data_IF_036266262439
#
_entry.id   IF_036266262439
#
_cell.length_a   1.000
_cell.length_b   1.000
_cell.length_c   1.000
_cell.angle_alpha   90.00
_cell.angle_beta   90.00
_cell.angle_gamma   90.00
#
_symmetry.space_group_name_H-M   'P 1'
#
loop_
_entity.id
_entity.type
_entity.pdbx_description
1 polymer ?
#
# COMPACT_ATOMS: atom_id res chain seq x y z
N UNK A 1 -12.46 -5.47 -13.80
CA UNK A 1 -12.61 -6.59 -12.71
C UNK A 1 -14.18 -5.67 -12.47
N UNK A 2 -14.72 -6.70 -12.91
CA UNK A 2 -16.40 -7.14 -11.65
C UNK A 2 -16.33 -7.08 -10.39
N UNK A 3 -16.61 -5.73 -9.69
CA UNK A 3 -16.85 -5.76 -8.08
C UNK A 3 -18.02 -6.52 -7.48
N UNK A 4 -17.90 -7.82 -7.22
CA UNK A 4 -18.83 -8.04 -6.73
C UNK A 4 -19.53 -7.35 -5.50
N UNK A 5 -21.39 -7.65 -5.36
CA UNK A 5 -22.04 -6.95 -4.27
C UNK A 5 -21.14 -7.20 -3.08
N UNK A 6 -21.35 -6.13 -2.12
CA UNK A 6 -20.86 -5.68 -0.39
C UNK A 6 -21.24 -5.39 -0.15
N UNK A 7 -21.35 -5.83 1.23
CA UNK A 7 -21.92 -4.65 2.57
C UNK A 7 -21.28 -3.69 2.89
N UNK A 8 -20.01 -3.50 2.21
CA UNK A 8 -19.55 -2.36 2.54
C UNK A 8 -19.74 -1.48 1.14
N UNK A 9 -19.90 -0.59 0.99
CA UNK A 9 -19.70 0.65 -0.16
C UNK A 9 -18.27 1.23 0.20
N UNK A 10 -17.79 1.51 -0.68
CA UNK A 10 -16.40 2.83 -1.52
C UNK A 10 -17.33 4.12 -1.68
N UNK A 11 -16.83 5.57 -1.19
CA UNK A 11 -17.03 6.29 -1.81
C UNK A 11 -15.98 7.26 -1.90
N UNK A 12 -15.31 7.83 -2.84
CA UNK A 12 -14.81 8.38 -3.06
C UNK A 12 -15.27 9.71 -3.99
N UNK A 13 -14.29 10.98 -4.52
CA UNK A 13 -14.44 11.92 -4.42
C UNK A 13 -15.34 12.87 -3.73
N UNK A 14 -14.81 12.90 -2.41
CA UNK A 14 -15.53 13.71 -1.15
C UNK A 14 -14.84 15.03 -0.84
N UNK A 15 -15.08 15.95 -0.36
CA UNK A 15 -14.85 17.23 0.33
C UNK A 15 -13.56 16.73 1.17
N UNK A 16 -12.17 16.92 0.82
CA UNK A 16 -11.20 16.37 2.10
C UNK A 16 -11.37 18.03 2.83
N UNK A 17 -11.87 18.65 3.02
CA UNK A 17 -11.82 19.71 3.82
C UNK A 17 -12.33 20.19 5.08
N UNK A 18 -13.62 19.15 5.04
CA UNK A 18 -14.39 18.66 5.98
C UNK A 18 -14.03 17.93 6.96
N UNK A 19 -14.26 18.16 8.31
CA UNK A 19 -13.56 17.75 9.60
C UNK A 19 -14.15 16.37 9.74
N UNK A 20 -12.92 15.03 10.00
CA UNK A 20 -13.26 13.67 10.05
C UNK A 20 -14.48 13.70 10.60
N UNK A 21 -14.89 13.87 11.75
CA UNK A 21 -16.25 13.66 12.90
C UNK A 21 -17.73 13.74 12.53
N UNK A 22 -17.28 15.27 11.73
CA UNK A 22 -18.22 15.90 10.58
C UNK A 22 -18.82 15.59 9.35
N UNK A 23 -17.83 14.69 8.73
CA UNK A 23 -17.82 13.79 7.49
C UNK A 23 -18.45 12.74 7.91
N UNK A 24 -18.15 11.81 8.95
CA UNK A 24 -19.10 10.57 9.74
C UNK A 24 -20.67 10.97 9.83
N UNK A 25 -20.84 11.96 10.89
CA UNK A 25 -22.04 12.21 11.03
C UNK A 25 -23.14 12.74 9.91
N UNK A 26 -22.21 13.14 8.90
CA UNK A 26 -22.66 13.65 7.71
C UNK A 26 -22.83 12.80 6.80
N UNK A 27 -22.80 11.65 6.91
CA UNK A 27 -22.42 10.02 5.79
C UNK A 27 -23.69 9.35 6.73
N UNK A 28 -23.09 9.15 7.76
CA UNK A 28 -23.91 8.39 9.00
C UNK A 28 -26.15 8.97 8.19
N UNK A 29 -26.39 10.16 8.75
CA UNK A 29 -26.82 10.83 8.72
C UNK A 29 -27.70 10.86 6.76
N UNK A 30 -27.20 10.82 6.08
CA UNK A 30 -27.52 10.46 4.60
C UNK A 30 -27.87 9.12 4.23
N UNK A 31 -26.92 8.11 4.82
CA UNK A 31 -26.96 6.63 4.18
C UNK A 31 -27.38 5.91 5.27
N UNK A 32 -28.08 6.37 6.58
CA UNK A 32 -29.16 5.74 7.73
C UNK A 32 -30.34 5.38 6.68
N UNK A 33 -30.79 6.19 5.99
CA UNK A 33 -32.01 6.03 5.48
C UNK A 33 -32.11 4.41 4.16
N UNK A 34 -31.44 4.12 4.04
CA UNK A 34 -30.92 2.85 3.17
C UNK A 34 -31.04 1.33 4.07
N UNK A 35 -30.65 1.85 5.28
CA UNK A 35 -30.53 0.81 6.27
C UNK A 35 -29.79 0.90 7.26
N UNK A 36 -29.93 -0.15 8.22
CA UNK A 36 -28.53 -0.06 9.66
C UNK A 36 -26.84 0.17 8.34
N UNK A 37 -26.35 1.15 9.70
CA UNK A 37 -25.19 1.75 9.21
C UNK A 37 -24.36 0.43 10.88
N UNK A 38 -23.44 -0.39 9.99
CA UNK A 38 -22.51 -0.63 11.60
C UNK A 38 -21.57 0.09 11.46
N UNK A 39 -20.75 0.52 10.82
CA UNK A 39 -19.22 1.50 11.08
C UNK A 39 -19.48 2.10 9.88
N UNK A 40 -19.38 3.68 9.88
CA UNK A 40 -18.08 4.32 9.23
C UNK A 40 -16.36 4.51 9.02
N UNK A 41 -15.87 4.60 7.96
CA UNK A 41 -14.27 4.44 8.04
C UNK A 41 -14.02 5.63 7.60
N UNK A 42 -13.54 6.79 7.76
CA UNK A 42 -12.79 7.80 6.89
C UNK A 42 -11.43 8.31 8.15
N UNK A 43 -10.43 8.10 7.38
CA UNK A 43 -9.55 9.01 7.37
C UNK A 43 -8.85 9.86 6.89
N UNK A 44 -8.07 11.18 6.85
CA UNK A 44 -7.39 12.55 6.65
C UNK A 44 -5.84 12.23 6.14
N UNK A 45 -5.30 10.77 6.30
CA UNK A 45 -4.11 10.85 5.21
C UNK A 45 -4.02 11.28 4.28
N UNK A 46 -3.06 11.25 3.57
CA UNK A 46 -3.05 11.98 2.12
C UNK A 46 -3.56 11.11 1.10
N UNK A 47 -3.42 9.45 1.31
CA UNK A 47 -3.65 8.36 0.34
C UNK A 47 -5.10 7.91 0.80
N UNK A 48 -5.66 8.65 2.11
CA UNK A 48 -7.60 8.31 1.94
C UNK A 48 -8.53 9.38 2.46
N UNK A 49 -7.91 10.20 2.31
CA UNK A 49 -8.52 11.98 2.10
C UNK A 49 -9.42 11.79 1.18
N UNK A 50 -10.83 12.26 0.90
CA UNK A 50 -11.80 12.46 -0.04
C UNK A 50 -12.32 10.89 -0.10
N UNK A 51 -12.28 9.79 0.95
CA UNK A 51 -12.90 8.84 0.59
C UNK A 51 -13.83 8.26 2.14
N UNK A 52 -14.00 7.20 2.02
CA UNK A 52 -14.92 6.52 2.66
C UNK A 52 -15.25 5.23 2.59
N UNK A 53 -15.77 4.60 3.83
CA UNK A 53 -16.51 3.32 3.76
C UNK A 53 -17.25 3.30 4.65
N UNK A 54 -18.59 3.03 4.22
CA UNK A 54 -20.19 2.85 4.64
C UNK A 54 -20.02 0.88 4.94
N UNK A 55 -20.45 0.78 5.85
CA UNK A 55 -20.52 -0.87 6.61
C UNK A 55 -22.21 -0.73 6.63
N UNK A 56 -22.86 -1.54 5.91
CA UNK A 56 -23.92 -1.78 5.97
C UNK A 56 -24.51 -3.24 6.70
N UNK A 57 -25.58 -3.31 7.27
CA UNK A 57 -26.05 -4.55 8.00
C UNK A 57 -26.55 -5.58 7.11
N UNK A 58 -27.13 -4.96 6.33
CA UNK A 58 -27.55 -5.94 4.76
C UNK A 58 -27.27 -5.42 3.95
N UNK A 59 -26.61 -6.60 2.80
CA UNK A 59 -26.18 -6.67 1.18
C UNK A 59 -27.59 -5.69 0.77
N UNK A 60 -28.66 -5.58 0.29
CA UNK A 60 -29.71 -5.14 -0.01
C UNK A 60 -29.40 -3.58 -0.17
N UNK A 61 -29.44 -2.94 1.01
CA UNK A 61 -29.32 -1.32 1.65
C UNK A 61 -27.83 -0.54 1.12
N UNK A 62 -27.06 -1.35 1.24
CA UNK A 62 -25.58 -1.21 0.45
C UNK A 62 -26.04 -1.08 -1.14
N UNK A 63 -27.05 -2.24 -2.02
CA UNK A 63 -26.98 -1.72 -3.27
C UNK A 63 -27.82 -0.60 -3.75
N UNK A 64 -29.07 -0.66 -2.94
CA UNK A 64 -29.95 0.73 -3.15
C UNK A 64 -29.69 1.65 -2.45
N UNK A 65 -28.50 2.12 -1.52
CA UNK A 65 -27.56 3.10 -1.52
C UNK A 65 -26.64 3.27 -2.95
N UNK A 66 -25.95 3.02 -3.14
CA UNK A 66 -25.30 2.76 -4.33
C UNK A 66 -25.80 3.06 -5.47
N UNK A 67 -26.83 2.91 -6.10
CA UNK A 67 -27.84 2.74 -6.86
C UNK A 67 -28.32 4.25 -7.08
N UNK A 68 -29.29 4.92 -5.91
CA UNK A 68 -29.64 5.92 -5.29
C UNK A 68 -28.89 7.18 -5.15
N UNK A 69 -27.71 7.46 -4.62
CA UNK A 69 -27.00 8.05 -4.19
C UNK A 69 -25.26 8.43 -5.33
N UNK A 70 -25.11 7.68 -6.07
CA UNK A 70 -24.74 7.50 -7.20
C UNK A 70 -24.68 9.02 -8.11
N UNK A 71 -23.19 9.67 -7.60
CA UNK A 71 -23.18 10.73 -7.95
C UNK A 71 -23.59 12.19 -7.15
N UNK A 72 -24.89 11.61 -6.38
CA UNK A 72 -25.21 12.88 -5.40
C UNK A 72 -24.46 14.15 -4.08
N UNK A 73 -24.45 15.72 -5.18
CA UNK A 73 -24.06 16.57 -4.18
C UNK A 73 -23.64 16.34 -2.67
N UNK A 74 -22.51 15.90 -2.26
CA UNK A 74 -22.35 16.13 -0.89
C UNK A 74 -21.22 16.72 -0.73
N UNK A 75 -21.06 18.08 0.07
CA UNK A 75 -20.71 18.91 0.49
C UNK A 75 -20.00 19.69 -1.28
N UNK A 76 -20.91 20.01 -1.94
CA UNK A 76 -20.54 20.69 -3.36
C UNK A 76 -19.50 19.81 -4.26
N UNK A 77 -19.32 18.35 -4.01
CA UNK A 77 -18.88 17.57 -4.57
C UNK A 77 -19.77 16.19 -5.24
N UNK A 78 -20.09 15.95 -6.18
CA UNK A 78 -20.57 14.58 -6.67
C UNK A 78 -19.87 13.83 -6.52
N UNK A 79 -20.83 13.05 -5.22
CA UNK A 79 -19.97 11.44 -4.76
C UNK A 79 -19.67 10.60 -5.79
N UNK A 80 -18.67 9.83 -5.76
CA UNK A 80 -18.69 8.46 -6.33
C UNK A 80 -18.85 6.61 -5.67
N UNK A 81 -19.61 6.24 -6.13
CA UNK A 81 -20.30 5.09 -5.18
C UNK A 81 -19.68 3.80 -5.89
N UNK A 82 -18.99 2.73 -4.99
CA UNK A 82 -18.50 0.98 -5.72
C UNK A 82 -18.57 0.26 -4.71
N UNK A 83 -18.86 -0.80 -4.75
CA UNK A 83 -18.61 -1.72 -3.54
C UNK A 83 -16.97 -1.75 -3.41
N UNK A 84 -17.04 -2.33 -2.47
CA UNK A 84 -15.54 -2.45 -1.40
C UNK A 84 -15.50 -3.69 -2.10
N UNK A 85 -13.78 -3.61 -2.60
CA UNK A 85 -13.15 -5.09 -2.99
C UNK A 85 -12.78 -5.85 -2.00
N UNK A 86 -13.00 -5.99 -1.13
CA UNK A 86 -12.65 -6.77 0.15
C UNK A 86 -13.61 -6.63 1.32
N UNK A 87 -14.18 -7.89 2.11
CA UNK A 87 -14.79 -7.31 3.26
C UNK A 87 -14.43 -6.42 4.37
N UNK A 88 -15.14 -5.75 5.18
CA UNK A 88 -15.10 -4.72 6.30
C UNK A 88 -14.66 -6.25 7.57
N UNK A 89 -13.72 -5.60 8.14
CA UNK A 89 -13.37 -6.48 8.92
C UNK A 89 -14.60 -7.15 9.82
N UNK A 90 -15.52 -6.24 10.36
CA UNK A 90 -16.58 -6.37 11.17
C UNK A 90 -17.94 -7.00 10.58
N UNK A 91 -17.90 -7.13 9.28
CA UNK A 91 -18.62 -8.23 8.26
C UNK A 91 -18.28 -9.47 8.94
N UNK A 92 -16.50 -9.52 8.19
CA UNK A 92 -16.01 -10.96 8.43
C UNK A 92 -16.28 -11.42 9.91
N UNK A 93 -16.19 -10.71 10.73
CA UNK A 93 -16.52 -11.09 12.11
C UNK A 93 -17.99 -11.66 12.86
N UNK A 94 -19.01 -10.77 11.74
CA UNK A 94 -20.36 -11.21 11.81
C UNK A 94 -20.97 -12.30 11.15
N UNK A 95 -20.06 -12.64 10.38
CA UNK A 95 -20.09 -13.86 9.31
C UNK A 95 -19.30 -15.03 10.09
N UNK A 96 -18.64 -14.60 10.98
CA UNK A 96 -17.79 -15.78 11.73
C UNK A 96 -16.68 -16.20 10.41
N UNK A 97 -16.34 -15.51 9.42
CA UNK A 97 -15.75 -16.02 8.88
C UNK A 97 -14.11 -15.12 9.08
N UNK A 98 -14.07 -14.32 10.14
CA UNK A 98 -12.49 -13.31 10.41
C UNK A 98 -11.11 -14.77 11.11
N UNK A 99 -11.86 -15.97 11.29
CA UNK A 99 -10.61 -16.34 11.75
C UNK A 99 -10.03 -17.04 10.35
N UNK A 100 -10.10 -17.38 9.47
CA UNK A 100 -9.95 -17.73 7.91
C UNK A 100 -8.99 -16.26 7.36
N UNK A 101 -9.16 -14.90 7.97
CA UNK A 101 -8.66 -13.79 7.55
C UNK A 101 -7.39 -14.20 8.08
N UNK A 102 -7.00 -14.28 9.32
CA UNK A 102 -5.77 -14.61 10.38
C UNK A 102 -5.20 -15.76 9.98
N UNK A 103 -5.64 -16.89 9.99
CA UNK A 103 -5.47 -18.25 9.48
C UNK A 103 -4.58 -17.87 7.70
N UNK A 104 -5.03 -17.11 7.41
CA UNK A 104 -5.16 -16.76 5.59
C UNK A 104 -3.79 -15.92 5.64
N UNK A 105 -3.76 -14.66 6.81
CA UNK A 105 -2.28 -13.97 7.13
C UNK A 105 -1.38 -15.39 7.62
N UNK A 106 -2.00 -15.82 8.62
CA UNK A 106 -0.35 -16.45 8.97
C UNK A 106 -0.34 -17.76 8.27
N UNK A 107 -0.88 -18.57 6.73
CA UNK A 107 -0.59 -19.66 6.04
C UNK A 107 0.21 -18.92 5.03
N UNK A 108 0.21 -17.10 4.90
CA UNK A 108 0.76 -16.54 3.88
C UNK A 108 2.40 -16.33 4.08
N UNK A 109 2.37 -15.24 5.84
CA UNK A 109 3.43 -15.95 6.71
C UNK A 109 4.18 -16.79 6.76
N UNK A 110 3.66 -18.03 6.88
CA UNK A 110 4.12 -19.82 6.87
C UNK A 110 4.47 -19.77 5.89
N UNK A 111 3.58 -19.66 4.10
CA UNK A 111 4.54 -20.10 3.13
C UNK A 111 5.13 -19.05 3.07
N UNK A 112 5.29 -18.18 3.08
CA UNK A 112 6.77 -17.37 3.10
C UNK A 112 7.74 -17.78 3.98
N UNK A 113 7.11 -18.39 5.44
CA UNK A 113 8.60 -18.60 5.64
C UNK A 113 9.10 -20.13 4.98
N UNK A 114 8.28 -20.85 4.60
CA UNK A 114 8.65 -22.00 3.91
C UNK A 114 8.88 -22.01 2.92
N UNK A 115 8.88 -21.14 1.81
CA UNK A 115 9.45 -21.19 0.54
C UNK A 115 10.77 -20.29 0.80
N UNK A 116 11.10 -19.69 1.80
CA UNK A 116 12.51 -19.26 2.25
C UNK A 116 13.26 -20.55 2.42
N UNK A 117 12.91 -21.03 3.32
CA UNK A 117 13.81 -22.41 3.70
C UNK A 117 13.99 -23.80 2.74
N UNK A 118 12.92 -23.78 1.81
CA UNK A 118 13.51 -24.91 0.62
C UNK A 118 14.50 -24.34 -0.62
N UNK A 119 14.85 -23.03 -0.48
CA UNK A 119 15.98 -22.14 -1.45
C UNK A 119 17.73 -22.60 -0.96
N UNK A 120 17.67 -23.02 0.31
CA UNK A 120 18.68 -23.50 1.11
C UNK A 120 19.20 -25.11 0.32
N UNK A 121 19.81 -25.14 -1.03
CA UNK A 121 20.96 -25.89 -1.38
C UNK A 121 21.56 -25.56 -1.89
N UNK A 122 23.16 -25.81 -2.04
CA UNK A 122 24.59 -24.81 -2.87
C UNK A 122 24.57 -25.45 -3.73
N UNK A 123 24.63 -24.50 -4.72
CA UNK A 123 25.70 -24.59 -5.72
C UNK A 123 26.89 -23.24 -6.38
N UNK A 124 27.70 -24.33 -6.15
CA UNK A 124 28.65 -23.41 -6.87
C UNK A 124 28.72 -23.70 -8.31
N UNK A 125 28.87 -22.34 -8.98
CA UNK A 125 29.83 -22.35 -10.44
C UNK A 125 30.20 -20.99 -10.44
N UNK A 126 31.37 -20.74 -11.49
CA UNK A 126 32.08 -19.94 -11.87
C UNK A 126 31.70 -18.92 -12.46
N UNK A 127 32.40 -17.65 -12.54
CA UNK A 127 32.45 -16.79 -14.31
C UNK A 127 31.30 -16.33 -15.17
N UNK A 128 30.99 -15.06 -15.84
CA UNK A 128 32.14 -14.11 -16.32
C UNK A 128 31.12 -13.14 -16.24
N UNK A 129 32.63 -11.50 -15.90
CA UNK A 129 32.18 -10.19 -16.72
C UNK A 129 31.68 -10.28 -17.50
N UNK A 130 31.41 -9.03 -17.99
CA UNK A 130 31.91 -7.74 -18.24
C UNK A 130 31.85 -6.20 -17.75
N UNK A 131 32.47 -5.72 -16.75
CA UNK A 131 32.70 -3.58 -16.43
C UNK A 131 32.14 -2.88 -17.70
N UNK A 132 32.30 -1.49 -17.92
CA UNK A 132 32.20 -0.62 -16.58
C UNK A 132 31.10 0.31 -17.29
N UNK A 133 30.94 1.28 -17.31
CA UNK A 133 31.66 2.30 -16.28
C UNK A 133 31.59 2.99 -14.93
N UNK A 134 32.47 3.58 -14.36
CA UNK A 134 32.02 4.50 -13.04
C UNK A 134 31.41 5.18 -13.27
N UNK A 135 30.42 5.74 -11.76
CA UNK A 135 29.87 7.17 -11.62
C UNK A 135 29.48 7.29 -10.35
N UNK A 136 30.67 8.20 -9.64
CA UNK A 136 29.86 8.98 -8.46
C UNK A 136 29.62 8.47 -7.08
N UNK A 137 30.65 8.17 -6.32
CA UNK A 137 30.75 7.79 -5.08
C UNK A 137 30.17 8.73 -4.49
N UNK A 138 28.94 8.84 -3.56
CA UNK A 138 28.14 9.49 -2.84
C UNK A 138 28.92 9.03 -1.12
N UNK A 139 29.38 9.54 -0.18
CA UNK A 139 29.69 9.22 1.34
C UNK A 139 28.74 7.95 1.42
N UNK A 140 29.43 6.65 1.73
CA UNK A 140 29.07 5.06 2.45
C UNK A 140 28.50 5.68 3.79
N UNK A 141 27.48 6.05 4.37
CA UNK A 141 26.87 6.02 5.44
C UNK A 141 27.48 4.77 6.00
N UNK A 142 27.52 4.76 7.73
CA UNK A 142 27.50 2.89 7.93
C UNK A 142 26.43 2.16 7.48
N UNK A 143 26.60 1.08 7.35
CA UNK A 143 25.70 -0.24 7.22
C UNK A 143 24.80 0.19 8.23
N UNK A 144 23.22 0.59 7.59
CA UNK A 144 22.01 0.69 8.21
C UNK A 144 21.18 -0.27 7.40
N UNK A 145 20.12 -0.45 8.21
CA UNK A 145 18.89 -1.83 7.94
C UNK A 145 17.55 -1.07 6.92
N UNK A 146 18.10 0.42 7.07
CA UNK A 146 17.31 1.20 6.32
C UNK A 146 18.21 1.71 4.97
N UNK A 147 18.02 1.81 3.67
CA UNK A 147 18.19 2.31 2.51
C UNK A 147 17.82 3.83 2.27
N UNK A 148 18.38 4.98 2.27
CA UNK A 148 18.11 6.03 1.28
C UNK A 148 18.02 5.83 -0.31
N UNK A 149 17.34 6.19 -0.84
CA UNK A 149 17.50 6.16 -2.16
C UNK A 149 17.02 7.70 -2.73
N UNK A 150 17.52 8.43 -3.86
CA UNK A 150 17.95 9.59 -4.25
C UNK A 150 17.40 9.15 -5.97
N UNK A 151 17.29 10.07 -6.63
CA UNK A 151 17.26 10.30 -8.18
C UNK A 151 16.49 9.28 -8.42
N UNK A 152 14.84 9.73 -7.90
CA UNK A 152 13.99 8.36 -8.24
C UNK A 152 13.05 9.72 -9.37
N UNK A 153 12.39 8.91 -10.48
CA UNK A 153 11.83 9.82 -11.51
C UNK A 153 10.21 10.49 -10.21
N UNK A 154 9.66 11.37 -11.03
CA UNK A 154 8.39 12.17 -10.44
C UNK A 154 7.49 11.07 -10.32
N UNK A 155 7.11 10.31 -11.48
CA UNK A 155 6.20 9.22 -11.55
C UNK A 155 6.56 7.99 -10.83
N UNK A 156 7.38 8.22 -9.81
CA UNK A 156 7.97 6.88 -9.35
C UNK A 156 6.76 6.86 -7.85
N UNK A 157 6.43 5.57 -7.30
CA UNK A 157 5.67 5.42 -6.19
C UNK A 157 5.64 4.55 -5.46
N UNK A 158 5.30 4.57 -4.82
CA UNK A 158 5.32 3.48 -3.35
C UNK A 158 5.24 1.85 -4.19
N UNK A 159 4.50 1.92 -4.83
CA UNK A 159 4.35 0.20 -5.23
C UNK A 159 4.87 -0.21 -6.29
N UNK A 160 5.70 0.86 -6.60
CA UNK A 160 6.84 0.29 -8.01
C UNK A 160 7.47 -0.09 -7.30
N UNK A 161 8.11 0.99 -6.63
CA UNK A 161 9.51 0.76 -4.97
C UNK A 161 9.25 -0.79 -4.77
N UNK A 162 7.87 -1.24 -3.92
CA UNK A 162 7.87 -2.21 -3.49
C UNK A 162 8.16 -3.23 -4.26
N UNK A 163 7.38 -3.31 -5.36
CA UNK A 163 7.55 -4.54 -5.92
C UNK A 163 9.10 -4.87 -6.34
N UNK A 164 10.38 -3.74 -6.87
CA UNK A 164 11.18 -3.62 -6.84
C UNK A 164 12.19 -4.41 -5.86
N UNK A 165 11.84 -4.04 -4.46
CA UNK A 165 12.36 -3.79 -3.28
C UNK A 165 12.14 -5.60 -2.55
N UNK A 166 11.23 -6.03 -3.09
CA UNK A 166 10.23 -7.04 -2.07
C UNK A 166 11.37 -8.09 -2.75
N UNK A 167 12.01 -8.63 -4.02
CA UNK A 167 12.57 -9.57 -4.68
C UNK A 167 13.66 -9.75 -3.95
N UNK A 168 14.06 -8.87 -2.96
CA UNK A 168 15.24 -8.86 -1.89
C UNK A 168 14.89 -9.59 -0.27
N UNK A 169 15.68 -10.83 0.44
CA UNK A 169 14.92 -10.96 1.26
C UNK A 169 14.75 -10.01 2.45
N UNK A 170 13.84 -9.86 3.63
CA UNK A 170 14.08 -9.30 4.78
C UNK A 170 13.34 -7.70 4.26
N UNK A 171 12.75 -7.66 3.01
CA UNK A 171 12.15 -6.15 2.74
C UNK A 171 10.79 -6.23 3.38
N UNK A 172 10.76 -4.63 4.35
CA UNK A 172 9.55 -4.71 5.21
C UNK A 172 8.68 -3.16 4.20
N UNK A 173 9.33 -2.08 4.21
CA UNK A 173 8.37 -1.15 3.83
C UNK A 173 9.11 -0.35 3.37
N UNK A 174 8.58 0.55 2.04
CA UNK A 174 9.35 1.97 1.50
C UNK A 174 8.15 3.06 1.61
N UNK A 175 8.96 4.53 2.22
CA UNK A 175 8.47 5.10 2.78
C UNK A 175 9.16 6.64 1.65
N UNK A 176 8.02 7.15 1.27
CA UNK A 176 8.50 7.98 0.20
C UNK A 176 8.40 9.53 1.23
N UNK A 177 9.42 10.35 1.18
CA UNK A 177 8.97 11.68 1.52
C UNK A 177 8.00 12.61 1.45
N UNK A 178 7.11 13.18 2.06
CA UNK A 178 6.03 14.15 1.70
C UNK A 178 7.25 15.46 0.99
N UNK A 179 6.36 15.42 -0.10
CA UNK A 179 6.91 17.24 -1.25
C UNK A 179 8.50 16.83 -1.62
N UNK A 180 9.07 15.41 -1.86
CA UNK A 180 10.03 15.39 -2.14
C UNK A 180 10.15 13.91 -3.22
N UNK A 181 9.54 13.92 -4.54
CA UNK A 181 9.36 12.91 -4.80
C UNK A 181 10.32 12.18 -5.68
N UNK A 182 11.90 12.67 -5.29
CA UNK A 182 13.01 12.38 -5.85
C UNK A 182 13.76 11.24 -4.83
N UNK A 183 12.93 11.41 -3.61
CA UNK A 183 13.70 10.34 -3.18
C UNK A 183 12.84 9.70 -1.87
N UNK A 184 13.03 8.22 -1.44
CA UNK A 184 12.49 7.54 -0.46
C UNK A 184 13.25 6.84 0.21
N UNK A 185 12.92 6.41 1.46
CA UNK A 185 13.34 5.00 2.11
C UNK A 185 12.90 3.73 2.20
N UNK A 186 14.15 2.76 2.00
CA UNK A 186 13.37 1.50 2.43
C UNK A 186 14.10 0.83 3.47
N UNK A 187 13.21 0.35 4.41
CA UNK A 187 13.52 -0.09 5.62
C UNK A 187 13.84 -2.30 5.13
N UNK A 188 14.59 -2.63 5.41
CA UNK A 188 14.84 -4.03 5.72
C UNK A 188 14.66 -4.49 6.95
N UNK A 189 14.77 -5.73 7.54
CA UNK A 189 15.18 -6.44 9.04
C UNK A 189 16.38 -6.57 9.48
N UNK A 190 17.54 -6.86 8.84
CA UNK A 190 18.56 -6.42 8.90
C UNK A 190 19.96 -5.46 7.66
N UNK A 191 20.99 -5.14 8.74
CA UNK A 191 22.03 -4.45 7.46
C UNK A 191 22.43 -5.13 6.23
N UNK A 192 22.42 -6.36 6.64
CA UNK A 192 23.12 -7.75 5.42
C UNK A 192 22.15 -7.17 4.61
N UNK A 193 21.23 -7.63 4.57
CA UNK A 193 20.06 -7.93 3.69
C UNK A 193 20.07 -6.24 2.77
N UNK A 194 20.03 -5.42 3.78
CA UNK A 194 19.88 -4.32 3.13
C UNK A 194 21.12 -3.81 2.00
N UNK A 195 21.98 -4.12 2.56
CA UNK A 195 23.20 -4.54 1.52
C UNK A 195 23.21 -4.89 0.50
N UNK A 196 22.72 -6.31 0.10
CA UNK A 196 22.70 -6.92 -0.78
C UNK A 196 21.59 -6.17 -1.27
N UNK A 197 20.64 -5.79 -1.15
CA UNK A 197 19.75 -5.00 -2.07
C UNK A 197 20.45 -3.77 -2.90
N UNK A 198 20.84 -2.81 -1.97
CA UNK A 198 21.81 -1.39 -2.37
C UNK A 198 22.65 -2.20 -3.40
N UNK A 199 23.47 -3.06 -3.22
CA UNK A 199 24.44 -3.90 -4.19
C UNK A 199 23.68 -3.89 -5.48
N UNK A 200 22.77 -4.65 -5.10
CA UNK A 200 21.95 -5.21 -7.07
C UNK A 200 21.48 -4.21 -7.66
N UNK A 201 21.05 -3.46 -6.12
CA UNK A 201 20.05 -1.94 -6.89
C UNK A 201 20.35 -0.77 -7.40
N UNK A 202 21.74 -0.61 -6.98
CA UNK A 202 23.33 0.56 -7.51
C UNK A 202 22.61 0.79 -8.44
N UNK A 203 22.04 2.00 -9.44
CA UNK A 203 22.53 2.53 -10.74
C UNK A 203 21.12 1.67 -11.58
N UNK A 204 20.67 0.90 -10.62
CA UNK A 204 19.16 0.80 -11.31
C UNK A 204 18.11 1.50 -12.10
N UNK A 205 18.13 1.61 -13.31
CA UNK A 205 16.68 2.15 -14.12
C UNK A 205 15.85 1.99 -14.17
N UNK A 206 15.28 2.77 -13.40
CA UNK A 206 13.48 3.06 -12.94
C UNK A 206 12.64 3.30 -14.40
N UNK A 207 13.18 4.32 -15.21
CA UNK A 207 12.90 4.92 -16.53
C UNK A 207 13.93 4.96 -17.20
N UNK A 208 14.39 5.07 -18.87
CA UNK A 208 15.00 4.59 -19.80
C UNK A 208 16.20 5.96 -19.50
N UNK A 209 16.13 7.15 -18.72
CA UNK A 209 16.51 8.12 -18.37
C UNK A 209 17.15 8.41 -17.17
N UNK A 210 16.69 7.64 -16.06
CA UNK A 210 16.57 7.62 -14.73
C UNK A 210 17.52 6.64 -14.03
N UNK A 211 18.42 6.51 -13.26
CA UNK A 211 19.11 5.32 -12.33
C UNK A 211 18.98 5.88 -11.08
N UNK A 212 18.64 5.27 -10.63
CA UNK A 212 18.55 5.82 -8.93
C UNK A 212 19.78 5.33 -8.46
N UNK A 213 20.12 6.36 -6.72
CA UNK A 213 21.08 5.81 -6.51
C UNK A 213 20.81 5.71 -4.73
N UNK A 214 21.46 4.58 -4.36
CA UNK A 214 20.59 3.95 -2.78
C UNK A 214 22.24 4.45 -2.02
N UNK A 215 22.04 4.59 -0.97
CA UNK A 215 22.72 4.69 -0.18
C UNK A 215 22.51 4.25 1.61
N UNK A 216 22.91 3.57 2.60
CA UNK A 216 22.63 3.64 4.03
C UNK A 216 21.81 5.35 4.65
N UNK A 217 20.71 4.99 4.98
CA UNK A 217 20.26 5.65 5.54
C UNK A 217 20.84 6.48 6.88
N UNK A 218 21.22 7.93 7.02
CA UNK A 218 22.26 8.34 8.59
C UNK A 218 21.41 7.73 9.35
N UNK A 219 22.44 7.41 10.79
CA UNK A 219 22.02 7.06 11.66
C UNK A 219 21.31 8.54 12.18
#
# INVERSE_FOLDING_TARGET
MDIRPNHTIYINNVNDKIKKEELKRSLYALFSQFGQIIEIVALKTMKMRGQAFVVFKELAAATNALRQLQGFPFYNKPMRIQYAKTDSDIVAKMRGTYGDKEKKKEKKKKAQEQAANAAKKPQNAVNTQPAPPATVQVPDNPPNYILFLNNLPEETNEMMLSMLFNQFPGFKEVRLVPGKHDIAFVEFESESQAGVAKDALQGFRITATCAMKITYAKK
#
